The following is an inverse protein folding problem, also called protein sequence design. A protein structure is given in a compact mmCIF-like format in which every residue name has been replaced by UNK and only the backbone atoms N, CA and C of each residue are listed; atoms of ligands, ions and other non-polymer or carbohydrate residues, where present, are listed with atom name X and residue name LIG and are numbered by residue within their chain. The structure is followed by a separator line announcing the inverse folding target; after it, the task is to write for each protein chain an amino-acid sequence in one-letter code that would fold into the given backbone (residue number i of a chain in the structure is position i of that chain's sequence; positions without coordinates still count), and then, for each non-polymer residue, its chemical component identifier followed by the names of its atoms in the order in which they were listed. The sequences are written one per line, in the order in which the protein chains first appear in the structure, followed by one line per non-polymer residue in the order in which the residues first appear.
data_IF_930264331530
#
_entry.id   IF_930264331530
#
_cell.length_a   1.000
_cell.length_b   1.000
_cell.length_c   1.000
_cell.angle_alpha   90.00
_cell.angle_beta   90.00
_cell.angle_gamma   90.00
#
_symmetry.space_group_name_H-M   'P 1'
#
loop_
_entity.id
_entity.type
_entity.pdbx_description
1 polymer ?
#
# COMPACT_ATOMS: atom_id res chain seq x y z
N UNK A 1 -11.53 -6.33 16.79
CA UNK A 1 -11.15 -6.43 15.70
C UNK A 1 -9.87 -6.54 14.88
N UNK A 2 -8.71 -5.72 15.92
CA UNK A 2 -7.27 -5.89 15.67
C UNK A 2 -6.06 -7.27 16.27
N UNK A 3 -6.91 -7.74 16.73
CA UNK A 3 -5.60 -8.66 17.79
C UNK A 3 -6.79 -10.31 17.34
N UNK A 4 -5.58 -10.97 16.64
CA UNK A 4 -5.43 -12.71 16.13
C UNK A 4 -5.58 -12.64 14.41
N UNK A 5 -4.91 -11.43 13.74
CA UNK A 5 -4.80 -11.98 12.40
C UNK A 5 -3.45 -12.69 11.55
N UNK A 6 -2.46 -12.49 11.62
CA UNK A 6 -1.44 -13.25 11.62
C UNK A 6 -1.08 -14.44 12.37
N UNK A 7 -1.59 -15.39 11.52
CA UNK A 7 -1.68 -16.59 12.10
C UNK A 7 -0.31 -17.85 11.29
N UNK A 8 0.47 -17.11 10.77
CA UNK A 8 1.31 -17.86 10.02
C UNK A 8 2.16 -16.86 9.09
N UNK A 9 3.90 -16.76 9.51
CA UNK A 9 4.76 -16.57 8.74
C UNK A 9 5.46 -17.07 7.33
N UNK A 10 5.65 -16.73 6.49
CA UNK A 10 6.41 -17.28 5.55
C UNK A 10 7.79 -16.76 5.21
N UNK A 11 8.67 -17.60 5.64
CA UNK A 11 9.91 -17.02 5.01
C UNK A 11 10.68 -18.13 3.90
N UNK A 12 11.19 -17.33 2.63
CA UNK A 12 12.14 -17.82 1.63
C UNK A 12 13.74 -18.45 2.40
N UNK A 13 14.03 -19.65 2.20
CA UNK A 13 15.31 -19.61 2.45
C UNK A 13 16.14 -19.69 1.64
N UNK A 14 17.24 -18.65 1.46
CA UNK A 14 17.96 -17.93 0.33
C UNK A 14 18.83 -18.82 -0.42
N UNK A 15 18.89 -19.90 0.77
CA UNK A 15 20.10 -21.23 -0.30
C UNK A 15 18.99 -22.31 -1.20
N UNK A 16 17.39 -22.20 -0.94
CA UNK A 16 16.79 -22.60 -1.69
C UNK A 16 15.93 -21.80 -2.86
N UNK A 17 16.63 -20.67 -2.56
CA UNK A 17 16.30 -19.76 -4.21
C UNK A 17 17.06 -19.54 -5.22
N UNK A 18 16.68 -19.47 -6.48
CA UNK A 18 17.49 -20.28 -7.58
C UNK A 18 18.27 -18.87 -7.89
N UNK A 19 18.84 -18.20 -8.55
CA UNK A 19 20.01 -17.60 -8.91
C UNK A 19 19.08 -16.19 -10.06
N UNK A 20 17.87 -17.02 -10.30
CA UNK A 20 16.78 -15.84 -11.01
C UNK A 20 15.90 -15.52 -9.98
N UNK A 21 15.70 -16.45 -9.15
CA UNK A 21 14.75 -15.63 -8.27
C UNK A 21 15.08 -14.63 -7.02
N UNK A 22 16.79 -14.94 -7.16
CA UNK A 22 17.12 -13.93 -5.88
C UNK A 22 17.22 -12.60 -6.62
N UNK A 23 17.91 -12.56 -8.38
CA UNK A 23 17.99 -11.76 -9.10
C UNK A 23 16.79 -10.54 -8.91
N UNK A 24 15.46 -11.20 -9.22
CA UNK A 24 14.09 -11.26 -9.13
C UNK A 24 13.31 -10.16 -7.89
N UNK A 25 13.84 -11.00 -6.82
CA UNK A 25 13.75 -10.07 -5.51
C UNK A 25 14.14 -9.29 -5.31
N UNK A 26 15.81 -8.58 -5.75
CA UNK A 26 16.63 -7.70 -5.49
C UNK A 26 15.69 -6.45 -6.65
N UNK A 27 14.93 -7.03 -7.78
CA UNK A 27 13.91 -6.04 -8.66
C UNK A 27 12.77 -5.66 -7.88
N UNK A 28 12.47 -6.05 -7.40
CA UNK A 28 10.91 -5.85 -6.26
C UNK A 28 11.76 -5.14 -5.59
N UNK A 29 12.69 -5.26 -4.70
CA UNK A 29 13.44 -4.13 -3.44
C UNK A 29 13.46 -3.01 -3.82
N UNK A 30 14.37 -3.18 -4.72
CA UNK A 30 15.29 -1.62 -5.47
C UNK A 30 13.59 -0.86 -6.40
N UNK A 31 12.16 -1.66 -6.72
CA UNK A 31 10.93 -0.62 -7.21
C UNK A 31 10.67 -0.38 -5.87
N UNK A 32 10.24 -1.29 -5.10
CA UNK A 32 9.85 -0.60 -3.45
C UNK A 32 10.57 0.28 -2.91
N UNK A 33 12.04 0.26 -3.20
CA UNK A 33 12.78 2.02 -2.70
C UNK A 33 12.45 2.86 -3.59
N UNK A 34 12.85 2.53 -5.09
CA UNK A 34 12.24 4.08 -5.54
C UNK A 34 10.85 4.62 -5.42
N UNK A 35 9.71 3.79 -5.74
CA UNK A 35 8.44 3.73 -5.47
C UNK A 35 7.51 3.86 -3.89
N UNK A 36 8.72 4.02 -2.53
CA UNK A 36 8.25 4.06 -1.11
C UNK A 36 6.92 4.97 -1.11
N UNK A 37 7.17 6.01 -1.85
CA UNK A 37 6.03 6.74 -1.83
C UNK A 37 4.54 6.72 -2.49
N UNK A 38 5.00 5.99 -3.26
CA UNK A 38 3.42 5.37 -4.41
C UNK A 38 2.77 4.61 -3.25
N UNK A 39 3.68 3.51 -2.61
CA UNK A 39 2.87 2.40 -1.95
C UNK A 39 2.89 3.08 -0.46
N UNK A 40 2.87 4.20 -0.10
CA UNK A 40 2.36 4.65 0.95
C UNK A 40 1.02 5.69 0.32
N UNK A 41 1.03 6.57 -0.55
CA UNK A 41 -0.34 6.71 -0.39
C UNK A 41 -1.14 5.96 -1.25
N UNK A 42 -0.74 4.50 -1.31
CA UNK A 42 -1.91 3.71 -1.96
C UNK A 42 -2.73 3.04 -0.11
N UNK A 43 -1.43 3.21 0.49
CA UNK A 43 -2.03 2.32 1.71
C UNK A 43 -2.93 2.85 2.63
N UNK A 44 -2.16 4.34 2.45
CA UNK A 44 -2.63 5.46 3.59
C UNK A 44 -3.68 6.66 3.28
N UNK A 45 -4.68 6.17 2.44
CA UNK A 45 -5.47 7.35 1.41
C UNK A 45 -6.82 7.33 2.35
N UNK A 46 -6.91 8.59 3.61
CA UNK A 46 -8.28 9.32 3.74
C UNK A 46 -8.74 9.80 3.00
N UNK A 47 -9.93 8.65 2.01
CA UNK A 47 -10.91 9.13 1.11
C UNK A 47 -11.72 10.12 1.65
N UNK A 48 -11.80 11.27 1.43
CA UNK A 48 -13.50 12.00 1.77
C UNK A 48 -14.45 11.22 0.58
N UNK A 49 -15.73 11.78 1.27
CA UNK A 49 -16.43 10.97 0.66
C UNK A 49 -16.66 11.56 -1.19
N UNK A 50 -16.93 11.16 -2.26
CA UNK A 50 -17.41 11.59 -3.36
C UNK A 50 -18.22 13.20 -3.85
N UNK A 51 -18.98 13.48 -2.31
CA UNK A 51 -19.53 14.62 -2.17
C UNK A 51 -18.61 15.21 -1.64
N UNK A 52 -18.10 15.03 -0.76
CA UNK A 52 -17.06 15.86 -0.10
C UNK A 52 -16.08 16.59 -0.65
N UNK A 53 -15.83 15.71 -1.40
CA UNK A 53 -14.67 16.28 -2.67
C UNK A 53 -15.24 17.24 -3.59
N UNK A 54 -16.44 16.93 -4.06
CA UNK A 54 -16.98 17.55 -5.31
C UNK A 54 -16.80 18.91 -4.91
N UNK A 55 -17.90 19.25 -3.49
CA UNK A 55 -17.68 20.29 -2.43
C UNK A 55 -16.61 21.02 -2.50
N UNK A 56 -15.50 20.47 -1.80
CA UNK A 56 -14.09 21.10 -1.86
C UNK A 56 -13.08 21.39 -2.73
N UNK A 57 -13.82 20.63 -4.04
CA UNK A 57 -12.96 21.16 -5.14
C UNK A 57 -13.80 22.49 -5.72
N UNK A 58 -15.31 22.97 -5.60
CA UNK A 58 -15.81 24.04 -6.04
C UNK A 58 -15.47 25.33 -4.93
N UNK A 59 -15.18 25.15 -3.50
CA UNK A 59 -14.19 25.87 -2.75
C UNK A 59 -13.50 26.02 -2.82
N UNK A 60 -12.35 25.45 -2.91
CA UNK A 60 -10.98 25.69 -2.76
C UNK A 60 -9.68 25.10 -3.91
N UNK A 61 -9.72 26.28 -4.93
CA UNK A 61 -9.35 25.93 -6.36
C UNK A 61 -7.91 25.47 -6.10
N UNK A 62 -6.73 25.21 -5.28
CA UNK A 62 -6.13 24.88 -4.91
C UNK A 62 -6.18 23.50 -4.71
N UNK A 63 -6.94 23.04 -4.55
CA UNK A 63 -7.82 21.51 -3.85
C UNK A 63 -7.36 20.72 -5.23
N UNK A 64 -8.48 21.37 -5.98
CA UNK A 64 -8.08 20.54 -7.22
C UNK A 64 -6.37 20.27 -7.96
N UNK A 65 -5.81 21.17 -7.87
CA UNK A 65 -4.18 21.11 -8.44
C UNK A 65 -3.82 19.80 -7.64
N UNK A 66 -3.84 20.02 -6.41
CA UNK A 66 -3.33 18.47 -5.61
C UNK A 66 -3.91 17.96 -5.77
N UNK A 67 -4.99 17.39 -6.53
CA UNK A 67 -5.78 16.31 -6.90
C UNK A 67 -5.28 15.70 -7.94
N UNK A 68 -5.19 16.36 -8.64
CA UNK A 68 -4.78 16.17 -10.10
C UNK A 68 -3.43 15.56 -9.95
N UNK A 69 -2.67 16.21 -9.39
CA UNK A 69 -1.35 16.21 -9.52
C UNK A 69 -0.58 14.84 -8.54
N UNK A 70 -1.48 14.53 -7.56
CA UNK A 70 -1.73 13.10 -6.84
C UNK A 70 -2.17 11.89 -7.93
N UNK A 71 -3.12 12.61 -8.87
CA UNK A 71 -4.02 11.09 -9.52
C UNK A 71 -2.72 11.17 -10.59
N UNK A 72 -1.72 11.64 -11.26
CA UNK A 72 -0.92 11.85 -11.68
C UNK A 72 -0.02 11.08 -11.24
N UNK A 73 0.99 11.08 -10.00
CA UNK A 73 1.46 10.25 -9.62
C UNK A 73 1.05 8.49 -9.35
N UNK A 74 -0.67 8.31 -8.97
CA UNK A 74 -1.14 7.24 -8.89
C UNK A 74 -1.11 6.95 -10.34
N UNK A 75 -1.35 7.13 -11.49
CA UNK A 75 -1.30 6.56 -12.41
C UNK A 75 0.06 6.03 -12.95
N UNK A 76 1.34 7.08 -12.20
CA UNK A 76 2.60 6.52 -12.82
C UNK A 76 3.05 5.50 -12.18
N UNK A 77 2.79 5.66 -10.67
CA UNK A 77 3.25 4.28 -10.02
C UNK A 77 2.42 2.69 -10.69
N UNK A 78 1.13 2.93 -10.91
CA UNK A 78 0.26 1.40 -11.16
C UNK A 78 1.16 1.71 -12.34
N UNK A 79 1.61 2.18 -13.58
CA UNK A 79 2.22 1.71 -15.00
C UNK A 79 3.21 1.43 -14.63
N UNK A 80 4.69 1.60 -13.61
CA UNK A 80 5.50 0.94 -14.06
C UNK A 80 5.42 -0.34 -12.63
N UNK A 81 4.45 -0.40 -12.11
CA UNK A 81 4.12 -1.49 -10.77
C UNK A 81 3.64 -2.53 -12.27
N UNK A 82 2.63 -2.19 -12.91
CA UNK A 82 2.07 -3.47 -14.00
C UNK A 82 3.34 -3.25 -14.63
N UNK A 83 4.25 -2.65 -15.15
CA UNK A 83 5.81 -3.43 -15.79
C UNK A 83 6.32 -4.72 -15.34
N UNK A 84 6.36 -3.73 -13.84
CA UNK A 84 7.86 -4.93 -12.63
C UNK A 84 7.01 -6.45 -12.66
N UNK A 85 5.70 -6.04 -12.25
CA UNK A 85 4.74 -7.77 -12.07
C UNK A 85 5.03 -8.19 -13.59
N UNK A 86 4.73 -7.74 -15.02
CA UNK A 86 4.95 -8.76 -15.88
C UNK A 86 6.48 -9.33 -15.63
N UNK A 87 7.37 -8.44 -15.40
CA UNK A 87 8.52 -8.80 -15.58
C UNK A 87 8.95 -10.04 -14.94
N UNK A 88 8.38 -10.30 -13.58
CA UNK A 88 8.02 -10.92 -12.25
C UNK A 88 8.14 -12.30 -12.52
N UNK A 89 7.04 -12.22 -13.27
CA UNK A 89 6.19 -13.50 -13.74
C UNK A 89 6.45 -14.13 -14.87
N UNK A 90 7.72 -13.67 -15.27
CA UNK A 90 8.87 -14.42 -16.49
C UNK A 90 9.41 -15.24 -15.60
N UNK A 91 9.65 -14.98 -14.92
CA UNK A 91 10.96 -15.69 -13.65
C UNK A 91 10.70 -17.03 -13.94
N UNK A 92 11.63 -18.03 -14.00
CA UNK A 92 12.05 -19.26 -14.15
C UNK A 92 11.06 -19.85 -12.19
N UNK A 93 10.71 -20.73 -11.95
CA UNK A 93 10.27 -20.54 -10.20
C UNK A 93 9.23 -19.53 -9.53
N UNK A 94 8.84 -18.94 -10.52
CA UNK A 94 7.80 -17.42 -9.62
C UNK A 94 6.66 -18.31 -9.13
N UNK A 95 6.42 -17.97 -7.81
CA UNK A 95 5.37 -18.28 -7.51
C UNK A 95 4.56 -17.16 -6.48
N UNK A 96 3.14 -16.93 -6.94
CA UNK A 96 3.04 -16.02 -5.82
C UNK A 96 2.84 -15.84 -4.42
N UNK A 97 3.40 -16.91 -3.83
CA UNK A 97 3.57 -16.94 -2.32
C UNK A 97 4.67 -15.98 -2.23
N UNK A 98 5.76 -15.71 -3.43
CA UNK A 98 6.62 -14.70 -2.86
C UNK A 98 5.94 -12.90 -2.28
N UNK A 99 4.92 -13.08 -2.54
CA UNK A 99 4.15 -11.65 -2.10
C UNK A 99 3.60 -11.91 -0.91
N UNK A 100 3.76 -12.92 -0.04
CA UNK A 100 3.37 -13.44 1.55
C UNK A 100 4.91 -13.37 2.45
N UNK A 101 6.00 -13.31 1.29
CA UNK A 101 7.00 -12.63 2.12
C UNK A 101 6.85 -11.21 2.86
N UNK A 102 7.09 -11.02 4.28
CA UNK A 102 6.55 -10.21 5.20
C UNK A 102 7.37 -9.42 4.92
N UNK A 103 8.84 -9.16 4.08
CA UNK A 103 10.05 -8.56 3.59
C UNK A 103 9.18 -7.38 2.36
N UNK A 104 8.07 -7.92 1.38
CA UNK A 104 7.72 -7.54 0.26
C UNK A 104 6.26 -6.76 0.82
N UNK A 105 6.15 -5.39 -0.06
CA UNK A 105 5.10 -4.58 0.19
C UNK A 105 3.81 -5.18 -1.22
N UNK A 106 2.76 -5.24 -0.62
CA UNK A 106 1.67 -5.60 -1.89
C UNK A 106 0.73 -4.80 -2.56
N UNK A 107 0.68 -3.75 -2.03
CA UNK A 107 -0.55 -2.76 -2.49
C UNK A 107 -2.19 -3.22 -2.72
N UNK A 108 -2.70 -2.71 -1.74
CA UNK A 108 -4.12 -2.99 -1.22
C UNK A 108 -5.14 -3.17 -2.53
N UNK A 109 -5.81 -4.14 -2.80
CA UNK A 109 -6.85 -4.09 -4.28
C UNK A 109 -8.23 -3.43 -3.95
N UNK A 110 -8.67 -2.91 -2.28
CA UNK A 110 -9.27 -1.96 -1.66
C UNK A 110 -8.72 -0.91 -0.44
N UNK A 111 -8.43 0.38 -0.90
CA UNK A 111 -7.79 1.30 0.28
C UNK A 111 -8.21 0.94 1.41
N UNK A 112 -7.89 0.37 2.28
CA UNK A 112 -8.10 0.82 4.08
C UNK A 112 -8.29 1.80 4.02
N UNK A 113 -9.84 2.03 3.82
CA UNK A 113 -10.42 3.40 4.39
C UNK A 113 -10.57 4.01 5.67
N UNK A 114 -9.60 4.77 6.37
CA UNK A 114 -9.39 5.37 7.52
C UNK A 114 -10.79 5.44 7.79
N UNK A 115 -11.53 4.62 8.91
CA UNK A 115 -12.53 5.34 9.31
C UNK A 115 -11.88 5.73 10.46
N UNK A 116 -12.49 7.29 10.34
CA UNK A 116 -12.43 8.33 11.77
C UNK A 116 -13.32 7.71 12.48
N UNK A 117 -12.56 7.86 14.00
CA UNK A 117 -13.24 7.31 14.98
C UNK A 117 -14.95 8.50 14.66
N UNK A 118 -15.88 7.70 15.50
CA UNK A 118 -16.89 8.24 15.39
C UNK A 118 -17.11 10.09 16.16
N UNK A 119 -17.56 11.09 15.59
CA UNK A 119 -17.22 12.38 16.41
C UNK A 119 -18.08 12.79 17.55
N UNK A 120 -18.96 11.59 17.49
CA UNK A 120 -19.26 12.00 19.32
C UNK A 120 -18.32 11.25 20.32
N UNK A 121 -16.84 10.57 20.21
CA UNK A 121 -16.27 10.28 20.83
C UNK A 121 -14.84 11.46 21.36
N UNK A 122 -15.29 12.37 20.52
CA UNK A 122 -14.40 13.48 20.49
C UNK A 122 -12.72 13.12 20.63
N UNK A 123 -12.68 12.59 19.76
CA UNK A 123 -11.00 11.96 20.01
C UNK A 123 -10.49 12.46 19.02
N UNK A 124 -9.58 13.46 19.17
CA UNK A 124 -8.56 14.75 18.55
C UNK A 124 -8.09 13.64 17.29
N UNK A 125 -8.06 14.73 15.81
CA UNK A 125 -7.59 13.80 14.65
C UNK A 125 -6.28 13.34 15.06
N UNK A 126 -5.28 14.16 15.81
CA UNK A 126 -3.91 13.58 16.12
C UNK A 126 -3.99 12.15 17.09
N UNK A 127 -4.35 12.53 17.98
CA UNK A 127 -4.95 11.01 19.03
C UNK A 127 -5.34 9.63 17.90
N UNK A 128 -6.18 10.12 16.77
CA UNK A 128 -6.49 9.03 16.21
C UNK A 128 -5.32 9.05 15.34
N UNK A 129 -4.89 9.52 14.87
CA UNK A 129 -3.50 9.66 13.71
C UNK A 129 -2.33 8.43 14.70
N UNK A 130 -1.96 8.98 15.63
CA UNK A 130 -1.48 8.40 17.16
C UNK A 130 -1.53 7.03 17.05
N UNK A 131 -2.68 6.75 17.54
CA UNK A 131 -3.13 5.17 17.33
C UNK A 131 -2.74 4.62 16.55
N UNK A 132 -3.53 5.45 15.02
CA UNK A 132 -3.28 4.13 13.60
C UNK A 132 -1.67 4.41 13.49
N UNK A 133 -0.93 4.69 13.21
CA UNK A 133 0.73 4.90 13.50
C UNK A 133 0.77 3.93 14.73
N UNK A 134 0.83 4.10 15.88
CA UNK A 134 0.93 2.49 16.55
C UNK A 134 0.41 1.27 16.00
N UNK A 135 -0.60 1.19 15.31
CA UNK A 135 -1.31 0.33 14.66
C UNK A 135 -0.80 -0.22 13.14
N UNK A 136 0.17 0.52 12.84
CA UNK A 136 0.77 0.33 11.34
C UNK A 136 1.13 -1.15 10.87
N UNK A 137 2.35 -1.84 11.90
CA UNK A 137 2.62 -3.23 11.79
C UNK A 137 1.20 -4.15 11.11
N UNK A 138 0.05 -3.96 11.13
CA UNK A 138 -0.63 -4.73 10.90
C UNK A 138 -1.01 -4.28 9.57
N UNK A 139 -0.98 -3.06 9.14
CA UNK A 139 -1.47 -2.54 7.47
C UNK A 139 -0.91 -2.59 6.59
N UNK A 140 0.10 -3.14 6.62
CA UNK A 140 0.85 -4.14 5.69
C UNK A 140 0.73 -5.20 5.10
N UNK A 141 -0.09 -5.65 5.83
CA UNK A 141 -0.67 -7.21 5.41
C UNK A 141 -2.31 -7.50 5.09
N UNK A 142 -2.84 -6.27 4.25
CA UNK A 142 -4.43 -6.21 4.84
C UNK A 142 -5.11 -7.13 3.52
N UNK A 143 -3.83 -7.49 2.46
CA UNK A 143 -4.91 -7.59 1.31
C UNK A 143 -3.88 -9.03 0.68
N UNK A 144 -4.59 -9.97 1.14
CA UNK A 144 -4.60 -11.28 1.14
C UNK A 144 -5.52 -11.92 -0.15
N UNK A 145 -5.44 -11.34 -1.23
CA UNK A 145 -6.74 -11.72 -2.11
C UNK A 145 -7.43 -11.12 -1.82
#
# INVERSE_FOLDING_TARGET
MWQQRILSLVFFKYNEVSLEMAKTIKLILDFMSRWRRGYWERYHWVTMTPTSIIIALGAIPELADMYRDRKDRHSDFDNHRKKMIAEVEKTPGYSNWIWFEPGLWVVPQNSCYWITRDPELHISLQDQLATVDDLEPARTQWVTR
#
